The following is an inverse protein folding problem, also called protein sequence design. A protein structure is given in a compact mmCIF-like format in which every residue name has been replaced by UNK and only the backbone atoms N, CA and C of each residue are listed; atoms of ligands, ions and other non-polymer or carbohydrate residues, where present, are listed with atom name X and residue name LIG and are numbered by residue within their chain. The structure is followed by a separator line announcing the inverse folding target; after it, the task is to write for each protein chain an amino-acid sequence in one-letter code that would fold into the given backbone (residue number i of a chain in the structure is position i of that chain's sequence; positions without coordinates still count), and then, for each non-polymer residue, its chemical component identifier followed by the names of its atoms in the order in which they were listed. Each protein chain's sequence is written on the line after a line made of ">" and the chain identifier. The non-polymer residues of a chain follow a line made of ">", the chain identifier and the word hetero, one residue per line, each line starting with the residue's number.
data_IF_304523275841
#
_entry.id   IF_304523275841
#
_cell.length_a   1.000
_cell.length_b   1.000
_cell.length_c   1.000
_cell.angle_alpha   90.00
_cell.angle_beta   90.00
_cell.angle_gamma   90.00
#
_symmetry.space_group_name_H-M   'P 1'
#
loop_
_entity.id
_entity.type
_entity.pdbx_description
1 polymer ?
#
# COMPACT_ATOMS: atom_id res chain seq x y z
N UNK A 1 -2.78 -2.19 11.07
CA UNK A 1 -2.06 -1.14 12.14
C UNK A 1 -2.03 -0.49 11.14
N UNK A 2 -2.59 -0.53 9.53
CA UNK A 2 -2.78 1.00 8.66
C UNK A 2 -3.89 0.92 8.10
N UNK A 3 -5.08 0.71 9.08
CA UNK A 3 -6.27 0.39 8.44
C UNK A 3 -7.10 2.28 8.88
N UNK A 4 -6.25 3.18 8.93
CA UNK A 4 -6.29 4.77 8.82
C UNK A 4 -6.40 5.52 7.59
N UNK A 5 -5.58 4.27 6.84
CA UNK A 5 -4.52 4.89 5.10
C UNK A 5 -6.11 4.08 4.31
N UNK A 6 -6.36 4.67 3.36
CA UNK A 6 -7.31 4.84 2.33
C UNK A 6 -6.91 4.99 0.84
N UNK A 7 -6.75 3.59 0.34
CA UNK A 7 -6.53 3.95 -1.44
C UNK A 7 -7.18 3.31 -2.33
N UNK A 8 -7.65 4.52 -3.05
CA UNK A 8 -8.74 4.80 -4.53
C UNK A 8 -8.07 4.51 -5.06
N UNK A 9 -8.67 3.09 -5.53
CA UNK A 9 -8.24 2.23 -7.38
C UNK A 9 -8.85 3.21 -8.43
N UNK A 10 -7.96 4.20 -9.03
CA UNK A 10 -8.70 4.58 -10.39
C UNK A 10 -8.16 3.55 -11.67
N UNK A 11 -9.59 3.15 -12.10
CA UNK A 11 -10.13 2.30 -13.03
C UNK A 11 -9.87 2.95 -14.62
N UNK A 12 -10.44 4.11 -14.62
CA UNK A 12 -10.81 4.67 -15.57
C UNK A 12 -9.66 4.12 -17.10
N UNK A 13 -8.32 3.85 -16.60
CA UNK A 13 -7.57 3.49 -17.88
C UNK A 13 -7.74 2.11 -18.23
N UNK A 14 -8.26 1.15 -17.25
CA UNK A 14 -8.63 -0.64 -17.96
C UNK A 14 -9.67 -0.17 -18.46
N UNK A 15 -10.80 0.89 -19.05
CA UNK A 15 -11.89 0.81 -20.14
C UNK A 15 -11.26 1.02 -21.12
N UNK A 16 -9.67 1.70 -21.60
CA UNK A 16 -9.57 2.12 -22.72
C UNK A 16 -7.88 1.44 -23.17
N UNK A 17 -7.69 0.80 -22.38
CA UNK A 17 -6.36 0.06 -22.52
C UNK A 17 -6.82 -1.56 -21.89
N UNK A 18 -7.04 -2.39 -23.24
CA UNK A 18 -6.79 -3.91 -22.68
C UNK A 18 -5.64 -4.59 -22.40
N UNK A 19 -4.62 -3.79 -22.26
CA UNK A 19 -3.30 -4.60 -22.40
C UNK A 19 -3.17 -5.22 -20.84
N UNK A 20 -3.04 -6.56 -20.75
CA UNK A 20 -3.21 -7.50 -19.43
C UNK A 20 -1.46 -6.38 -18.44
N UNK A 21 -1.03 -5.80 -18.50
CA UNK A 21 -0.02 -5.12 -18.40
C UNK A 21 -0.35 -4.47 -17.25
N UNK A 22 -1.10 -3.24 -17.69
CA UNK A 22 -1.71 -2.21 -16.94
C UNK A 22 -2.77 -2.91 -15.46
N UNK A 23 -3.34 -3.83 -16.02
CA UNK A 23 -3.81 -4.53 -14.89
C UNK A 23 -3.27 -5.67 -14.12
N UNK A 24 -2.10 -6.10 -14.64
CA UNK A 24 -0.66 -6.51 -13.56
C UNK A 24 -0.17 -5.92 -13.00
N UNK A 25 0.03 -4.43 -13.34
CA UNK A 25 0.83 -3.32 -12.61
C UNK A 25 -0.41 -3.09 -11.59
N UNK A 26 -1.91 -2.69 -11.68
CA UNK A 26 -1.97 -2.05 -10.06
C UNK A 26 -2.25 -2.82 -9.75
N UNK A 27 -2.58 -4.50 -10.05
CA UNK A 27 -2.37 -5.18 -9.28
C UNK A 27 -1.61 -5.66 -8.32
N UNK A 28 -0.61 -5.38 -8.74
CA UNK A 28 1.13 -5.42 -7.77
C UNK A 28 1.22 -4.39 -7.03
N UNK A 29 0.54 -3.02 -7.16
CA UNK A 29 0.57 -1.79 -6.49
C UNK A 29 -0.65 -1.93 -5.14
N UNK A 30 -1.46 -2.58 -5.50
CA UNK A 30 -2.73 -3.32 -4.73
C UNK A 30 -2.33 -4.34 -4.03
N UNK A 31 -1.77 -5.50 -3.86
CA UNK A 31 -1.50 -6.14 -3.22
C UNK A 31 -0.67 -5.70 -2.47
N UNK A 32 0.27 -4.97 -2.15
CA UNK A 32 0.90 -4.33 -1.26
C UNK A 32 0.47 -3.01 -0.29
N UNK A 33 -0.75 -2.59 -0.75
CA UNK A 33 -1.88 -2.18 -0.05
C UNK A 33 -2.33 -3.09 0.92
N UNK A 34 -2.80 -4.18 0.30
CA UNK A 34 -3.60 -5.18 1.24
C UNK A 34 -2.87 -5.80 2.24
N UNK A 35 -1.08 -5.96 1.50
CA UNK A 35 -0.20 -6.49 2.90
C UNK A 35 0.06 -5.38 3.99
N UNK A 36 -0.56 -4.64 3.31
CA UNK A 36 -0.63 -3.68 4.88
C UNK A 36 -1.84 -3.30 5.66
N UNK A 37 -2.90 -3.96 4.92
CA UNK A 37 -4.18 -4.08 5.45
C UNK A 37 -4.85 -2.48 5.47
N UNK A 38 -4.53 -1.88 4.23
CA UNK A 38 -5.14 -0.17 3.82
C UNK A 38 -6.81 -0.79 3.52
N UNK A 39 -7.21 0.11 3.67
CA UNK A 39 -8.74 0.38 3.34
C UNK A 39 -8.84 0.76 1.92
N UNK A 40 -9.17 0.27 0.62
CA UNK A 40 -9.36 -0.38 -0.72
C UNK A 40 -10.90 0.18 -1.02
N UNK A 41 -10.18 1.79 -2.13
CA UNK A 41 -11.90 1.77 -2.89
C UNK A 41 -12.10 1.96 -4.39
N UNK A 42 -13.03 1.46 -4.88
CA UNK A 42 -13.51 1.93 -5.97
C UNK A 42 -14.40 2.40 -6.75
N UNK A 43 -14.42 2.98 -7.83
CA UNK A 43 -15.50 3.48 -8.32
C UNK A 43 -16.52 2.38 -8.74
N UNK A 44 -17.69 2.46 -8.26
CA UNK A 44 -18.69 1.30 -9.06
C UNK A 44 -19.17 1.57 -10.11
N UNK A 45 -19.35 2.70 -10.66
CA UNK A 45 -19.56 2.79 -11.90
C UNK A 45 -18.91 2.51 -13.33
N UNK A 46 -17.79 2.78 -13.06
CA UNK A 46 -16.44 2.33 -14.17
C UNK A 46 -16.85 0.93 -13.83
N UNK A 47 -17.13 -0.12 -13.55
CA UNK A 47 -17.56 -1.28 -13.23
C UNK A 47 -18.49 -1.59 -13.64
N UNK A 48 -19.43 -1.13 -13.36
CA UNK A 48 -20.73 -0.84 -14.31
C UNK A 48 -20.85 -0.68 -15.86
N UNK A 49 -20.30 0.49 -15.99
CA UNK A 49 -19.83 0.76 -17.48
C UNK A 49 -18.35 -0.32 -18.36
N UNK A 50 -18.12 -0.95 -17.85
CA UNK A 50 -16.85 -2.24 -18.16
C UNK A 50 -17.72 -3.50 -18.37
N UNK A 51 -19.02 -4.11 -17.14
CA UNK A 51 -19.78 -4.94 -17.48
C UNK A 51 -20.28 -5.00 -18.86
N UNK A 52 -20.74 -3.83 -19.08
CA UNK A 52 -21.38 -3.23 -20.24
C UNK A 52 -20.77 -4.07 -21.77
N UNK A 53 -19.68 -3.55 -21.57
CA UNK A 53 -19.08 -3.15 -22.47
C UNK A 53 -18.09 -5.02 -22.91
N UNK A 54 -18.72 -5.55 -21.84
CA UNK A 54 -17.74 -7.24 -21.71
C UNK A 54 -18.79 -8.04 -21.94
N UNK A 55 -19.98 -8.02 -22.48
CA UNK A 55 -20.92 -8.88 -23.07
C UNK A 55 -20.71 -9.61 -23.93
N UNK A 56 -20.49 -10.40 -23.95
CA UNK A 56 -20.01 -11.43 -25.03
C UNK A 56 -19.12 -12.06 -24.91
N UNK A 57 -17.84 -11.80 -23.96
CA UNK A 57 -16.60 -12.51 -24.05
C UNK A 57 -16.71 -13.74 -23.12
N UNK A 58 -16.38 -15.12 -24.16
CA UNK A 58 -17.15 -16.25 -23.54
C UNK A 58 -15.64 -16.82 -22.73
N UNK A 59 -14.30 -15.81 -22.75
CA UNK A 59 -13.36 -16.29 -22.06
C UNK A 59 -13.58 -16.48 -20.70
N UNK A 60 -14.04 -17.23 -19.83
CA UNK A 60 -14.18 -16.90 -18.18
C UNK A 60 -12.86 -16.94 -17.64
N UNK A 61 -11.80 -17.51 -17.84
CA UNK A 61 -10.34 -18.38 -17.30
C UNK A 61 -9.09 -17.15 -17.34
N UNK A 62 -9.41 -16.57 -18.38
CA UNK A 62 -8.25 -15.62 -19.26
C UNK A 62 -8.66 -13.94 -19.55
N UNK A 63 -9.78 -14.07 -19.71
CA UNK A 63 -10.55 -12.69 -19.70
C UNK A 63 -10.18 -11.40 -18.60
N UNK A 64 -10.54 -10.10 -19.42
CA UNK A 64 -10.24 -9.30 -18.86
C UNK A 64 -11.03 -9.04 -17.19
N UNK A 65 -12.58 -9.72 -17.65
CA UNK A 65 -13.35 -9.51 -16.35
C UNK A 65 -12.51 -10.32 -15.12
N UNK A 66 -11.81 -11.71 -15.33
CA UNK A 66 -11.20 -12.29 -14.52
C UNK A 66 -10.53 -11.47 -13.54
N UNK A 67 -9.47 -10.75 -14.44
CA UNK A 67 -8.76 -10.31 -14.15
C UNK A 67 -9.00 -8.80 -12.86
N UNK A 68 -10.12 -8.10 -13.34
CA UNK A 68 -10.95 -7.47 -13.13
C UNK A 68 -11.37 -7.79 -11.34
N UNK A 69 -12.19 -8.89 -11.51
CA UNK A 69 -12.86 -9.81 -10.33
C UNK A 69 -11.67 -9.95 -9.60
N UNK A 70 -10.60 -10.65 -9.64
CA UNK A 70 -9.44 -10.28 -8.97
C UNK A 70 -8.25 -8.90 -8.34
N UNK A 71 -8.78 -7.86 -9.52
CA UNK A 71 -8.24 -6.47 -8.95
C UNK A 71 -9.30 -6.05 -7.79
N UNK A 72 -10.53 -6.09 -7.72
CA UNK A 72 -11.59 -5.79 -6.66
C UNK A 72 -11.64 -6.48 -5.53
N UNK A 73 -11.18 -7.49 -5.69
CA UNK A 73 -11.48 -8.75 -4.41
C UNK A 73 -10.72 -7.93 -2.92
N UNK A 74 -11.81 -7.98 -2.04
CA UNK A 74 -11.36 -6.75 -1.09
C UNK A 74 -11.74 -5.17 -1.03
N UNK A 75 -11.98 -4.99 -2.02
CA UNK A 75 -12.15 -3.33 -2.49
C UNK A 75 -13.91 -3.29 -2.22
N UNK A 76 -13.99 -1.86 -1.65
CA UNK A 76 -14.96 -1.30 -1.54
C UNK A 76 -16.14 -0.50 -2.29
N UNK A 77 -16.89 -0.87 -3.08
CA UNK A 77 -17.10 0.00 -3.70
C UNK A 77 -17.43 1.41 -3.11
N UNK A 78 -17.51 2.60 -3.76
CA UNK A 78 -17.99 4.03 -3.59
C UNK A 78 -19.05 4.83 -4.38
N UNK A 79 -19.58 5.44 -3.64
CA UNK A 79 -20.60 6.08 -4.18
C UNK A 79 -20.70 7.42 -3.22
N UNK A 80 -20.53 8.79 -4.61
CA UNK A 80 -20.26 10.15 -3.72
C UNK A 80 -21.76 10.74 -4.56
N UNK A 81 -22.62 11.67 -4.12
CA UNK A 81 -23.10 12.65 -4.13
C UNK A 81 -22.41 13.94 -4.01
N UNK A 82 -21.03 14.22 -3.73
CA UNK A 82 -20.33 15.18 -3.53
C UNK A 82 -19.66 15.64 -4.31
N UNK A 83 -19.56 17.14 -5.16
CA UNK A 83 -18.83 17.49 -6.28
C UNK A 83 -17.29 17.88 -5.78
N UNK A 84 -16.53 17.74 -7.17
CA UNK A 84 -15.08 18.18 -6.53
C UNK A 84 -14.77 19.83 -8.07
N UNK A 85 -14.11 20.36 -6.97
CA UNK A 85 -13.25 21.09 -7.54
C UNK A 85 -12.01 21.42 -7.47
N UNK A 86 -11.38 21.71 -8.50
CA UNK A 86 -9.64 22.35 -8.44
C UNK A 86 -9.89 23.58 -8.35
N UNK A 87 -9.13 24.31 -6.94
CA UNK A 87 -9.27 25.29 -6.52
C UNK A 87 -7.92 26.08 -7.02
N UNK A 88 -8.26 26.88 -8.24
CA UNK A 88 -6.54 27.34 -8.15
C UNK A 88 -6.47 29.17 -7.73
N UNK A 89 -5.81 29.10 -6.66
CA UNK A 89 -5.74 30.59 -6.19
C UNK A 89 -4.65 31.44 -6.52
N UNK A 90 -4.77 32.44 -7.57
CA UNK A 90 -4.01 33.21 -7.61
C UNK A 90 -5.20 35.10 -7.87
N UNK A 91 -4.25 35.84 -7.15
CA UNK A 91 -5.23 37.44 -6.52
C UNK A 91 -5.84 37.37 -7.73
N UNK A 92 -5.59 37.84 -9.32
CA UNK A 92 -6.54 38.04 -10.26
C UNK A 92 -7.22 36.70 -10.98
N UNK A 93 -6.69 35.54 -10.67
CA UNK A 93 -6.74 34.32 -11.82
C UNK A 93 -7.42 33.53 -10.62
N UNK A 94 -8.03 33.80 -9.49
CA UNK A 94 -8.70 32.86 -8.82
C UNK A 94 -10.21 31.85 -9.39
N UNK A 95 -9.77 30.64 -9.46
CA UNK A 95 -10.51 29.60 -10.33
C UNK A 95 -11.37 28.66 -9.70
N UNK A 96 -12.32 28.54 -9.67
CA UNK A 96 -12.97 26.95 -9.15
C UNK A 96 -13.12 25.84 -10.87
N UNK A 97 -12.41 25.11 -11.12
CA UNK A 97 -12.74 24.25 -11.85
C UNK A 97 -13.46 22.73 -11.70
N UNK A 98 -14.46 22.46 -12.37
CA UNK A 98 -15.46 21.29 -11.36
C UNK A 98 -14.22 19.78 -12.14
N UNK A 99 -14.13 18.93 -11.24
CA UNK A 99 -13.61 17.86 -11.79
C UNK A 99 -14.36 15.97 -11.50
N UNK A 100 -14.76 15.67 -12.28
CA UNK A 100 -15.55 14.55 -12.22
C UNK A 100 -15.11 13.63 -12.17
N UNK A 101 -14.71 13.37 -10.79
CA UNK A 101 -14.22 12.03 -9.94
C UNK A 101 -14.58 11.80 -8.79
N UNK A 102 -15.38 10.73 -9.10
CA UNK A 102 -16.21 9.87 -8.02
C UNK A 102 -15.51 9.41 -6.96
N UNK A 103 -14.24 8.81 -7.20
CA UNK A 103 -13.26 8.59 -6.03
C UNK A 103 -12.85 9.69 -5.40
N UNK A 104 -12.80 10.93 -6.06
CA UNK A 104 -11.68 11.70 -4.99
C UNK A 104 -13.26 12.31 -4.26
N UNK A 105 -14.44 12.27 -4.73
CA UNK A 105 -15.65 13.07 -4.29
C UNK A 105 -15.75 11.73 -3.13
N UNK A 106 -15.85 10.75 -3.05
CA UNK A 106 -15.65 9.90 -1.72
C UNK A 106 -14.83 9.90 -0.85
N UNK A 107 -13.56 10.45 -0.99
CA UNK A 107 -12.37 10.59 0.01
C UNK A 107 -13.14 12.17 1.27
N UNK A 108 -12.80 11.27 2.45
CA UNK A 108 -12.83 12.37 3.79
C UNK A 108 -11.57 13.31 4.25
N UNK A 109 -11.88 14.37 4.86
CA UNK A 109 -10.92 15.52 4.91
C UNK A 109 -9.96 15.15 6.23
N UNK A 110 -11.10 14.06 7.05
CA UNK A 110 -10.24 13.47 7.97
C UNK A 110 -9.26 12.47 7.54
N UNK A 111 -9.01 11.94 6.45
CA UNK A 111 -8.93 10.04 5.60
C UNK A 111 -7.27 10.96 5.21
N UNK A 112 -6.29 9.69 5.86
CA UNK A 112 -5.05 9.88 5.08
C UNK A 112 -5.28 8.78 3.65
N UNK A 113 -5.91 10.13 2.44
CA UNK A 113 -6.62 8.90 1.48
C UNK A 113 -4.79 9.20 -0.01
N UNK A 114 -4.70 8.52 -0.74
CA UNK A 114 -4.56 8.44 -1.76
C UNK A 114 -5.03 8.08 -2.95
N UNK A 115 -4.68 8.14 -4.11
CA UNK A 115 -5.73 7.78 -5.40
C UNK A 115 -4.37 6.73 -6.10
N UNK A 116 -4.45 5.92 -5.92
CA UNK A 116 -3.53 4.74 -7.37
C UNK A 116 -4.56 5.09 -8.43
N UNK A 117 -3.59 5.91 -9.50
CA UNK A 117 -3.47 5.76 -10.85
C UNK A 117 -2.57 5.94 -11.51
N UNK A 118 -2.13 5.55 -12.80
CA UNK A 118 -1.33 5.16 -13.79
C UNK A 118 -1.30 6.32 -14.86
N UNK A 119 -2.33 7.58 -15.12
CA UNK A 119 -2.70 8.52 -15.86
C UNK A 119 -3.03 10.06 -15.12
N UNK A 120 -3.55 9.80 -13.80
CA UNK A 120 -3.79 10.94 -12.94
C UNK A 120 -2.20 11.34 -12.66
N UNK A 121 -2.05 12.45 -13.01
CA UNK A 121 -0.75 13.10 -11.96
C UNK A 121 -1.06 14.50 -11.20
N UNK A 122 -2.12 15.10 -11.25
CA UNK A 122 -2.18 16.16 -10.77
C UNK A 122 -1.97 16.05 -9.07
N UNK A 123 -1.58 15.87 -8.25
CA UNK A 123 -1.52 15.92 -6.77
C UNK A 123 -2.09 16.86 -6.23
N UNK A 124 -3.38 17.12 -5.25
CA UNK A 124 -3.89 18.48 -4.79
C UNK A 124 -4.34 18.26 -3.59
N UNK A 125 -4.73 19.46 -3.06
CA UNK A 125 -6.03 19.94 -2.18
C UNK A 125 -7.12 20.09 -3.20
N UNK A 126 -8.30 19.25 -3.59
CA UNK A 126 -9.93 20.19 -3.83
C UNK A 126 -10.65 20.39 -2.56
N UNK A 127 -11.28 21.27 -3.40
CA UNK A 127 -12.29 21.42 -2.82
C UNK A 127 -13.78 20.33 -3.05
N UNK A 128 -14.36 19.94 -2.27
CA UNK A 128 -15.82 19.32 -2.07
C UNK A 128 -16.89 19.75 -1.61
N UNK A 129 -17.86 20.03 -2.33
CA UNK A 129 -19.08 20.10 -1.71
C UNK A 129 -19.94 19.45 -1.86
N UNK A 130 -21.00 18.98 -0.81
CA UNK A 130 -21.69 18.15 -0.50
C UNK A 130 -22.80 18.20 -0.37
N UNK A 131 -22.91 19.58 -0.31
CA UNK A 131 -24.50 20.23 -0.25
C UNK A 131 -23.74 21.76 -0.86
N UNK A 132 -25.19 22.63 -0.60
CA UNK A 132 -25.08 23.92 -0.77
C UNK A 132 -24.32 24.82 0.49
N UNK A 133 -24.21 24.50 1.40
CA UNK A 133 -23.71 24.81 2.88
C UNK A 133 -22.33 23.80 3.18
N UNK A 134 -22.22 22.74 3.06
CA UNK A 134 -21.32 22.10 3.38
C UNK A 134 -20.49 22.01 2.20
N UNK A 135 -18.94 22.04 2.26
CA UNK A 135 -17.79 22.66 1.88
C UNK A 135 -16.70 22.10 2.69
N UNK A 136 -15.67 21.08 1.95
CA UNK A 136 -14.53 20.93 2.92
C UNK A 136 -13.46 20.88 1.86
N UNK A 137 -12.30 20.87 2.65
CA UNK A 137 -10.46 20.73 1.74
C UNK A 137 -10.32 19.10 2.14
N UNK A 138 -10.40 18.53 0.91
CA UNK A 138 -9.45 17.00 0.93
C UNK A 138 -8.14 17.13 -0.02
N UNK A 139 -7.41 16.62 1.08
CA UNK A 139 -6.07 16.46 0.24
C UNK A 139 -5.74 15.09 0.16
N UNK A 140 -4.72 14.78 -0.74
CA UNK A 140 -5.10 13.54 -0.97
C UNK A 140 -3.44 13.28 -2.31
N UNK A 141 -2.64 12.33 -2.21
CA UNK A 141 -1.68 11.92 -3.27
C UNK A 141 -1.85 10.70 -4.19
N UNK A 142 -1.40 10.85 -5.26
CA UNK A 142 -1.54 10.17 -6.23
C UNK A 142 0.35 9.44 -6.19
N UNK A 143 0.04 8.00 -6.23
CA UNK A 143 0.75 7.02 -6.88
C UNK A 143 0.74 5.90 -7.34
N UNK A 144 1.73 6.36 -8.32
CA UNK A 144 1.33 5.09 -9.38
C UNK A 144 2.29 3.89 -10.07
N UNK A 145 3.30 3.40 -8.76
CA UNK A 145 4.20 2.85 -8.77
C UNK A 145 4.23 2.30 -7.13
N UNK A 146 4.68 1.11 -7.37
CA UNK A 146 5.26 0.14 -6.00
C UNK A 146 5.73 0.93 -5.22
N UNK A 147 7.09 1.59 -5.58
CA UNK A 147 8.02 2.47 -4.54
C UNK A 147 6.97 3.42 -4.04
N UNK A 148 6.36 4.18 -4.86
CA UNK A 148 5.28 5.47 -4.66
C UNK A 148 4.70 4.70 -3.14
N UNK A 149 3.81 3.74 -3.59
CA UNK A 149 2.73 3.12 -2.91
C UNK A 149 3.35 2.96 -1.26
N UNK A 150 4.46 1.93 -0.99
CA UNK A 150 5.27 1.68 0.15
C UNK A 150 5.91 3.13 0.87
N UNK A 151 6.65 4.01 0.04
CA UNK A 151 6.90 5.32 0.33
C UNK A 151 5.95 5.90 1.09
N UNK A 152 4.26 6.35 0.83
CA UNK A 152 3.12 6.55 1.07
C UNK A 152 2.46 5.86 2.45
N UNK A 153 3.05 4.78 2.17
CA UNK A 153 2.15 3.80 3.56
C UNK A 153 3.30 3.99 4.69
N UNK A 154 4.20 3.65 4.49
CA UNK A 154 5.79 4.42 5.64
C UNK A 154 5.44 5.78 6.18
N UNK A 155 5.14 6.59 5.26
CA UNK A 155 5.15 7.79 5.91
C UNK A 155 4.04 8.41 6.23
N UNK A 156 2.96 7.15 5.83
CA UNK A 156 1.34 8.32 6.64
C UNK A 156 1.05 7.01 7.64
N UNK A 157 1.75 6.22 7.91
CA UNK A 157 1.56 5.18 8.83
C UNK A 157 2.51 5.18 9.80
N UNK A 158 2.27 4.27 11.37
CA UNK A 158 2.80 4.31 12.41
C UNK A 158 3.72 4.42 12.40
N UNK A 159 4.52 5.54 13.09
CA UNK A 159 6.29 5.33 13.44
C UNK A 159 6.65 4.00 13.88
N UNK A 160 7.89 3.63 12.87
CA UNK A 160 8.51 2.11 13.02
C UNK A 160 9.68 2.30 14.16
N UNK A 161 9.90 2.00 15.50
CA UNK A 161 10.68 2.65 16.59
C UNK A 161 11.51 0.94 16.50
N UNK A 162 12.45 1.44 16.27
CA UNK A 162 13.86 -0.33 16.58
C UNK A 162 13.97 -0.43 18.02
N UNK A 163 13.90 -1.48 18.69
CA UNK A 163 14.07 -1.76 19.83
C UNK A 163 15.41 -3.03 19.99
N UNK A 164 16.77 -2.46 20.59
CA UNK A 164 17.75 -3.73 20.48
C UNK A 164 17.61 -4.66 21.51
N UNK A 165 17.10 -6.08 21.33
CA UNK A 165 16.80 -7.09 22.04
C UNK A 165 18.05 -7.84 22.76
N UNK A 166 18.14 -7.85 24.03
CA UNK A 166 19.20 -8.56 24.56
C UNK A 166 19.43 -9.63 24.40
N UNK A 167 18.11 -10.90 23.65
CA UNK A 167 17.83 -11.89 23.51
C UNK A 167 19.09 -12.16 22.07
N UNK A 168 18.96 -10.75 21.50
CA UNK A 168 19.43 -11.79 19.77
C UNK A 168 20.85 -10.76 19.69
N UNK A 169 21.32 -9.55 20.33
CA UNK A 169 22.17 -9.34 21.07
C UNK A 169 22.65 -8.04 19.83
N UNK A 170 23.61 -8.04 19.24
CA UNK A 170 24.29 -7.09 18.46
C UNK A 170 25.01 -7.48 17.39
N UNK A 171 25.56 -6.99 16.13
CA UNK A 171 26.73 -6.75 15.48
C UNK A 171 27.07 -8.55 15.74
N UNK A 172 26.57 -9.41 15.75
CA UNK A 172 26.67 -10.85 15.27
C UNK A 172 26.98 -11.24 17.04
N UNK A 173 26.98 -10.65 18.00
CA UNK A 173 27.60 -10.56 19.47
C UNK A 173 26.73 -11.16 20.42
N UNK A 174 27.12 -11.20 21.51
CA UNK A 174 26.11 -11.78 22.53
C UNK A 174 24.85 -12.04 22.72
N UNK A 175 24.33 -13.04 22.04
CA UNK A 175 23.12 -13.59 21.51
C UNK A 175 22.99 -14.71 22.64
N UNK A 176 21.78 -14.82 22.98
CA UNK A 176 21.51 -16.12 23.64
C UNK A 176 21.99 -17.25 22.82
N UNK A 177 21.76 -18.54 24.03
CA UNK A 177 22.53 -19.60 22.95
C UNK A 177 21.07 -20.01 22.39
N UNK A 178 21.70 -20.68 20.97
CA UNK A 178 20.53 -20.95 20.47
C UNK A 178 19.32 -20.05 19.59
N UNK A 179 19.64 -18.80 19.65
CA UNK A 179 18.52 -17.81 19.61
C UNK A 179 19.33 -17.06 18.05
N UNK A 180 18.51 -16.48 16.96
CA UNK A 180 19.33 -15.89 15.46
C UNK A 180 19.94 -14.30 16.34
N UNK A 181 21.11 -14.16 15.68
CA UNK A 181 21.74 -12.94 15.90
C UNK A 181 21.29 -11.97 14.88
N UNK A 182 21.25 -10.90 15.64
CA UNK A 182 20.93 -9.56 14.90
C UNK A 182 22.22 -9.07 14.36
N UNK A 183 23.02 -9.24 13.08
CA UNK A 183 23.99 -9.36 12.58
C UNK A 183 24.83 -8.08 11.91
N UNK A 184 24.07 -6.76 12.61
CA UNK A 184 23.88 -5.23 12.19
C UNK A 184 24.14 -4.90 13.58
N UNK A 185 23.87 -3.28 13.53
CA UNK A 185 23.91 -2.45 14.84
C UNK A 185 22.32 -2.42 15.09
N UNK A 186 21.67 -1.57 15.63
CA UNK A 186 20.54 -1.31 16.12
C UNK A 186 19.97 -0.05 15.08
N UNK A 187 20.90 0.99 15.09
CA UNK A 187 20.78 1.86 13.93
C UNK A 187 20.87 1.14 12.75
N UNK A 188 21.71 0.29 12.23
CA UNK A 188 21.09 -0.25 10.55
C UNK A 188 20.28 -0.97 10.90
N UNK A 189 19.78 -1.59 11.87
CA UNK A 189 18.64 -2.28 11.96
C UNK A 189 17.33 -1.46 12.00
N UNK A 190 17.29 0.02 12.14
CA UNK A 190 16.24 1.15 12.48
C UNK A 190 16.49 1.21 10.56
N UNK A 191 17.12 1.46 10.29
CA UNK A 191 17.16 2.03 8.29
C UNK A 191 16.60 0.86 7.77
N UNK A 192 16.93 -0.23 7.97
CA UNK A 192 15.94 -1.72 7.43
C UNK A 192 14.82 -1.46 7.71
N UNK A 193 14.50 -1.48 9.10
CA UNK A 193 12.94 -1.47 9.90
C UNK A 193 12.24 -0.20 8.64
N UNK A 194 12.60 0.73 8.01
CA UNK A 194 12.09 2.05 7.94
C UNK A 194 11.38 1.84 6.49
N UNK A 195 12.29 0.48 5.90
CA UNK A 195 11.93 0.42 4.82
C UNK A 195 11.91 -1.01 4.30
N UNK A 196 11.21 -1.71 5.85
CA UNK A 196 10.62 -2.98 5.83
C UNK A 196 9.45 -3.45 4.89
N UNK A 197 8.87 -4.61 4.60
CA UNK A 197 7.31 -4.59 3.86
C UNK A 197 7.06 -5.56 4.44
N UNK A 198 5.62 -6.01 4.54
CA UNK A 198 4.68 -6.35 5.38
C UNK A 198 4.19 -7.76 4.73
N UNK A 199 4.12 -9.16 5.27
CA UNK A 199 3.20 -9.74 4.75
C UNK A 199 2.24 -10.38 5.93
N UNK A 200 1.08 -9.65 5.59
CA UNK A 200 0.16 -9.65 7.10
C UNK A 200 -1.03 -10.84 6.38
N UNK A 201 -0.61 -11.97 5.18
CA UNK A 201 -1.61 -12.75 5.48
C UNK A 201 -1.01 -13.40 6.07
N UNK A 202 0.14 -14.00 7.68
CA UNK A 202 -0.40 -14.52 8.46
C UNK A 202 -0.52 -13.28 9.42
N UNK A 203 -1.39 -14.47 10.99
CA UNK A 203 -2.23 -13.56 11.64
C UNK A 203 -0.60 -12.67 12.74
N UNK A 204 0.35 -12.84 12.42
CA UNK A 204 1.27 -12.09 13.42
C UNK A 204 1.87 -10.71 12.50
N UNK A 205 2.24 -9.58 13.40
CA UNK A 205 2.24 -8.56 12.41
C UNK A 205 4.12 -8.67 12.71
N UNK A 206 4.08 -8.74 11.54
CA UNK A 206 5.62 -8.94 11.05
C UNK A 206 6.41 -8.39 9.82
N UNK A 207 7.44 -7.64 9.60
CA UNK A 207 7.83 -6.64 8.75
C UNK A 207 9.13 -7.79 8.18
N UNK A 208 9.69 -7.80 7.14
CA UNK A 208 10.57 -7.95 6.43
C UNK A 208 11.40 -6.84 5.36
N UNK A 209 12.92 -7.47 5.76
CA UNK A 209 13.71 -6.72 4.92
C UNK A 209 14.98 -7.71 4.36
N UNK A 210 15.93 -7.33 3.20
CA UNK A 210 16.74 -8.19 2.87
C UNK A 210 17.94 -7.22 3.38
N UNK A 211 18.77 -7.38 4.34
CA UNK A 211 20.41 -6.67 4.73
C UNK A 211 21.56 -7.32 3.51
N UNK A 212 21.24 -7.00 2.35
CA UNK A 212 22.65 -6.46 1.61
C UNK A 212 24.20 -6.71 1.81
N UNK A 213 24.10 -6.06 2.92
CA UNK A 213 25.25 -6.33 3.59
C UNK A 213 25.66 -7.57 4.08
N UNK A 214 24.91 -8.07 4.98
CA UNK A 214 24.87 -9.25 5.68
C UNK A 214 24.83 -10.76 4.70
N UNK A 215 24.01 -10.04 3.39
CA UNK A 215 23.65 -11.26 2.40
C UNK A 215 22.15 -11.89 2.97
N UNK A 216 21.42 -11.72 3.94
CA UNK A 216 20.62 -12.30 4.76
C UNK A 216 19.31 -11.36 5.02
N UNK A 217 17.84 -12.36 5.28
CA UNK A 217 17.03 -11.52 5.34
C UNK A 217 16.86 -10.99 6.71
N UNK A 218 16.17 -10.14 7.34
CA UNK A 218 15.83 -9.56 8.53
C UNK A 218 14.58 -9.40 8.76
N UNK A 219 13.89 -10.09 10.08
CA UNK A 219 12.55 -10.23 10.63
C UNK A 219 12.11 -9.53 11.52
N UNK A 220 11.10 -8.41 11.55
CA UNK A 220 10.78 -7.50 12.80
C UNK A 220 9.68 -8.33 13.60
N UNK A 221 9.61 -7.87 14.22
CA UNK A 221 8.54 -8.37 15.37
C UNK A 221 7.92 -7.07 15.82
N UNK A 222 6.46 -6.65 15.91
CA UNK A 222 5.77 -5.83 16.70
C UNK A 222 5.81 -6.25 18.47
N UNK A 223 6.14 -5.69 19.23
CA UNK A 223 6.02 -5.87 20.79
C UNK A 223 4.98 -5.83 21.57
N UNK A 224 3.71 -5.06 21.06
CA UNK A 224 2.69 -4.97 21.06
C UNK A 224 2.19 -3.22 21.46
N UNK A 225 1.28 -2.77 21.69
CA UNK A 225 1.08 -0.88 22.27
C UNK A 225 1.32 -1.13 23.38
N UNK A 226 1.15 -1.29 23.95
CA UNK A 226 1.75 -1.10 25.51
C UNK A 226 2.87 -1.88 25.99
N UNK A 227 4.23 -1.07 26.65
CA UNK A 227 4.22 0.39 26.96
C UNK A 227 5.12 1.28 25.81
N UNK A 228 5.34 0.46 24.77
CA UNK A 228 5.93 1.03 23.71
C UNK A 228 6.13 0.42 22.02
N UNK A 229 5.61 0.99 21.40
CA UNK A 229 5.06 0.57 20.08
C UNK A 229 6.57 0.23 19.38
N UNK A 230 6.95 -0.47 19.77
CA UNK A 230 8.60 -0.97 19.44
C UNK A 230 8.61 -2.11 18.40
N UNK A 231 9.56 -2.70 17.75
CA UNK A 231 10.16 -3.14 17.09
C UNK A 231 10.98 -4.03 17.23
N UNK A 232 11.30 -5.33 17.85
CA UNK A 232 12.71 -5.81 17.67
C UNK A 232 12.84 -7.07 16.46
N UNK A 233 14.31 -6.81 15.94
CA UNK A 233 14.19 -7.68 14.54
C UNK A 233 15.78 -8.81 14.73
N UNK A 234 15.99 -9.83 14.40
CA UNK A 234 17.12 -10.77 14.24
C UNK A 234 16.98 -10.74 12.45
N UNK A 235 18.34 -11.49 12.24
CA UNK A 235 18.74 -11.67 10.90
C UNK A 235 18.00 -13.36 10.37
N UNK A 236 17.12 -13.82 9.83
CA UNK A 236 17.21 -15.28 9.36
C UNK A 236 18.01 -15.85 9.06
N UNK A 237 18.68 -17.46 9.87
CA UNK A 237 19.48 -18.19 9.79
C UNK A 237 19.47 -19.19 8.61
N UNK A 238 20.45 -19.77 7.81
CA UNK A 238 20.17 -20.28 6.73
C UNK A 238 19.23 -21.62 7.17
N UNK A 239 19.12 -22.23 7.89
CA UNK A 239 18.32 -23.04 8.53
C UNK A 239 17.20 -22.61 9.00
N UNK A 240 16.55 -21.64 9.26
CA UNK A 240 15.53 -20.86 9.30
C UNK A 240 14.72 -20.20 8.24
N UNK A 241 15.39 -20.04 6.62
CA UNK A 241 14.44 -19.51 5.17
C UNK A 241 13.36 -19.71 5.07
N UNK A 242 12.85 -20.90 5.38
CA UNK A 242 11.20 -21.28 5.44
C UNK A 242 10.35 -20.15 6.22
N UNK A 243 10.99 -19.13 7.32
CA UNK A 243 10.27 -18.44 7.79
C UNK A 243 10.09 -17.22 6.71
N UNK A 244 10.38 -16.51 6.14
CA UNK A 244 10.53 -16.19 4.83
C UNK A 244 9.60 -15.90 4.24
N UNK A 245 8.19 -15.36 3.81
CA UNK A 245 7.35 -15.88 3.12
C UNK A 245 7.58 -15.67 1.68
N UNK A 246 7.11 -16.39 0.91
CA UNK A 246 7.38 -16.47 -1.10
C UNK A 246 6.89 -15.30 -1.19
N UNK A 247 6.37 -14.77 -0.72
CA UNK A 247 5.94 -12.78 -1.68
C UNK A 247 7.30 -11.68 -1.04
N UNK A 248 7.60 -12.40 0.17
CA UNK A 248 8.90 -11.46 0.43
C UNK A 248 9.85 -11.30 -0.33
N UNK A 249 10.31 -13.27 -0.38
CA UNK A 249 11.47 -13.29 -1.50
C UNK A 249 11.53 -13.17 -2.76
N UNK A 250 10.01 -13.37 -3.50
CA UNK A 250 10.08 -12.77 -4.95
C UNK A 250 10.13 -11.50 -4.96
N UNK A 251 9.62 -10.46 -3.87
CA UNK A 251 9.86 -8.52 -3.65
C UNK A 251 11.14 -8.37 -3.66
N UNK A 252 12.03 -9.51 -3.50
CA UNK A 252 13.79 -9.06 -3.43
C UNK A 252 14.43 -9.52 -3.81
N UNK A 253 13.41 -10.65 -5.39
CA UNK A 253 13.98 -11.16 -6.20
C UNK A 253 14.98 -12.41 -6.00
N UNK A 254 14.24 -12.80 -4.88
CA UNK A 254 14.71 -14.82 -4.44
C UNK A 254 13.51 -15.45 -4.92
N UNK A 255 14.12 -16.58 -5.78
CA UNK A 255 13.24 -17.28 -5.98
C UNK A 255 13.86 -18.73 -4.92
N UNK A 256 12.87 -18.85 -4.48
CA UNK A 256 12.35 -20.29 -3.52
C UNK A 256 11.86 -21.11 -4.29
N UNK A 257 12.32 -22.61 -4.98
CA UNK A 257 11.52 -23.48 -5.67
C UNK A 257 10.60 -24.35 -4.04
N UNK A 258 9.43 -24.27 -4.74
CA UNK A 258 8.41 -25.08 -3.89
C UNK A 258 8.77 -26.87 -3.34
#
# INVERSE_FOLDING_TARGET
>A
MYRDLKVYLDLKEILFDESSQRLKTLHKIKEIAEQHQTELFYDRKIVEEFSELTEGDEDYITGIRSCLDLLLMNCTPVQSSSFVFKVCFSSENTSLSYLPNQLIAAMRADGKNTLLSLTYQDIGKVLLASSHTEFQIVAFEVVSGLSRMLEWIISQGPKRVFNVSQKHGENGKSNWPNESPLLCSGEEAQELLNNAIADFNEKQRRLFNYDRNRNAFIEFFYEGDTPQQQWHGFHVTSQDVSRVPLSICKHFGFERKK
#
